data_IF_045756912386
#
_entry.id   IF_045756912386
#
_cell.length_a   1.000
_cell.length_b   1.000
_cell.length_c   1.000
_cell.angle_alpha   90.00
_cell.angle_beta   90.00
_cell.angle_gamma   90.00
#
_symmetry.space_group_name_H-M   'P 1'
#
loop_
_entity.id
_entity.type
_entity.pdbx_description
1 polymer ?
#
# COMPACT_ATOMS: atom_id res chain seq x y z
N UNK A 1 24.40 6.88 -11.51
CA UNK A 1 23.34 7.14 -11.25
C UNK A 1 22.78 6.77 -12.57
N UNK A 2 22.34 6.03 -12.93
CA UNK A 2 21.47 6.00 -14.34
C UNK A 2 20.46 6.92 -14.77
N UNK A 3 20.06 7.19 -15.87
CA UNK A 3 18.79 8.32 -16.49
C UNK A 3 17.58 7.44 -16.29
N UNK A 4 17.82 6.10 -15.75
CA UNK A 4 16.33 5.37 -15.81
C UNK A 4 16.01 5.67 -14.37
N UNK A 5 16.58 5.90 -13.35
CA UNK A 5 16.29 6.01 -11.95
C UNK A 5 15.74 7.82 -11.51
N UNK A 6 16.09 8.48 -12.40
CA UNK A 6 15.36 9.89 -12.29
C UNK A 6 13.34 9.91 -13.01
N UNK A 7 13.79 9.05 -13.94
CA UNK A 7 12.42 8.59 -14.33
C UNK A 7 11.02 8.05 -13.76
N UNK A 8 11.42 7.05 -13.33
CA UNK A 8 11.06 6.16 -11.62
C UNK A 8 10.14 7.64 -10.53
N UNK A 9 11.46 8.23 -10.19
CA UNK A 9 11.53 9.18 -9.04
C UNK A 9 10.44 10.71 -9.59
N UNK A 10 9.98 10.46 -10.67
CA UNK A 10 9.20 11.37 -10.77
C UNK A 10 7.66 11.05 -10.87
N UNK A 11 7.40 9.76 -9.66
CA UNK A 11 7.25 9.93 -8.63
C UNK A 11 5.21 9.71 -9.04
N UNK A 12 4.72 8.65 -8.65
CA UNK A 12 2.93 8.35 -8.51
C UNK A 12 2.09 9.20 -7.55
N UNK A 13 3.01 10.06 -7.04
CA UNK A 13 2.13 11.01 -6.07
C UNK A 13 1.82 12.18 -7.12
N UNK A 14 3.01 12.93 -8.15
CA UNK A 14 3.40 13.71 -8.79
C UNK A 14 2.73 14.05 -10.15
N UNK A 15 1.90 12.70 -10.88
CA UNK A 15 1.62 12.59 -12.19
C UNK A 15 0.02 13.70 -12.40
N UNK A 16 0.48 14.85 -12.96
CA UNK A 16 -0.86 15.46 -13.12
C UNK A 16 -1.46 15.08 -14.42
N UNK A 17 -2.59 14.67 -14.63
CA UNK A 17 -3.94 14.93 -13.62
C UNK A 17 -4.24 13.93 -12.90
N UNK A 18 -3.56 13.05 -13.21
CA UNK A 18 -4.26 11.24 -11.99
C UNK A 18 -3.73 11.23 -10.63
N UNK A 19 -2.37 11.62 -10.18
CA UNK A 19 -1.36 11.36 -9.19
C UNK A 19 -2.54 11.58 -7.92
N UNK A 20 -1.50 10.80 -6.94
CA UNK A 20 -2.03 11.07 -5.66
C UNK A 20 -2.33 12.44 -4.88
N UNK A 21 -1.55 13.28 -5.28
CA UNK A 21 -1.69 14.64 -4.80
C UNK A 21 -2.77 15.46 -5.17
N UNK A 22 -3.26 15.31 -6.86
CA UNK A 22 -4.77 15.66 -7.77
C UNK A 22 -5.24 14.98 -6.91
N UNK A 23 -5.58 13.88 -6.22
CA UNK A 23 -6.45 13.03 -6.46
C UNK A 23 -7.66 14.18 -4.74
N UNK A 24 -6.37 13.97 -3.99
CA UNK A 24 -6.27 14.85 -2.74
C UNK A 24 -7.31 16.05 -2.86
N UNK A 25 -6.30 17.28 -3.63
CA UNK A 25 -7.08 18.19 -4.05
C UNK A 25 -8.45 18.25 -4.39
N UNK A 26 -8.49 17.18 -5.37
CA UNK A 26 -10.43 17.42 -5.89
C UNK A 26 -11.30 16.90 -4.37
N UNK A 27 -10.77 16.21 -3.82
CA UNK A 27 -11.64 15.81 -2.27
C UNK A 27 -11.37 17.15 -1.22
N UNK A 28 -10.64 18.19 -2.09
CA UNK A 28 -10.33 19.64 -0.84
C UNK A 28 -9.46 19.40 0.38
N UNK A 29 -9.19 18.23 0.18
CA UNK A 29 -7.81 17.74 1.25
C UNK A 29 -6.47 18.25 0.69
N UNK A 30 -6.12 18.99 2.01
CA UNK A 30 -4.38 19.48 1.88
C UNK A 30 -3.64 18.19 2.78
N UNK A 31 -2.06 17.94 1.88
CA UNK A 31 -1.36 16.68 2.28
C UNK A 31 -0.96 17.30 4.04
N UNK A 32 -1.21 18.75 4.29
CA UNK A 32 -1.53 19.23 6.03
C UNK A 32 -2.22 18.59 6.74
N UNK A 33 -3.43 17.91 6.29
CA UNK A 33 -4.86 17.44 6.87
C UNK A 33 -4.88 15.99 7.26
N UNK A 34 -3.86 15.16 6.80
CA UNK A 34 -3.77 14.13 7.00
C UNK A 34 -2.63 13.62 8.11
N UNK A 35 -3.62 12.93 9.23
CA UNK A 35 -3.13 12.71 10.68
C UNK A 35 -2.35 11.16 10.43
N UNK A 36 -2.38 10.77 9.11
CA UNK A 36 -2.16 9.16 9.36
C UNK A 36 -1.92 8.39 8.04
N UNK A 37 -0.86 8.07 7.76
CA UNK A 37 -0.70 7.62 6.43
C UNK A 37 -0.16 6.42 6.56
N UNK A 38 -0.94 4.75 6.43
CA UNK A 38 -0.48 3.23 6.14
C UNK A 38 -0.18 2.89 5.06
N UNK A 39 1.46 2.96 4.62
CA UNK A 39 2.05 1.94 3.91
C UNK A 39 1.90 0.54 3.80
N UNK A 40 1.33 0.12 2.78
CA UNK A 40 1.06 -1.24 2.70
C UNK A 40 2.49 -2.52 2.49
N UNK A 41 3.28 -1.36 2.24
CA UNK A 41 4.75 -1.94 1.62
C UNK A 41 5.43 -0.75 0.91
N UNK A 42 6.96 -1.04 1.15
CA UNK A 42 7.71 0.21 0.34
C UNK A 42 8.54 -0.13 -0.73
N UNK A 43 7.69 -0.83 -1.51
CA UNK A 43 8.04 -0.52 -3.24
C UNK A 43 7.88 0.80 -3.78
N UNK A 44 8.65 1.26 -4.45
CA UNK A 44 8.44 2.76 -4.99
C UNK A 44 7.22 3.24 -5.93
N UNK A 45 6.34 2.24 -6.06
CA UNK A 45 4.70 2.65 -6.38
C UNK A 45 4.05 2.78 -5.55
N UNK A 46 4.50 2.25 -3.87
CA UNK A 46 3.29 2.49 -2.87
C UNK A 46 3.85 3.47 -1.83
N UNK A 47 5.28 3.77 -1.57
CA UNK A 47 6.18 4.72 -0.74
C UNK A 47 6.54 5.81 -1.63
N UNK A 48 6.46 5.88 -2.98
CA UNK A 48 6.78 7.11 -3.81
C UNK A 48 6.02 8.00 -3.80
N UNK A 49 4.67 8.38 -3.03
CA UNK A 49 3.65 9.25 -2.82
C UNK A 49 4.45 10.03 -1.12
N UNK A 50 5.38 9.17 0.01
CA UNK A 50 5.25 9.45 1.61
C UNK A 50 6.69 11.10 1.49
N UNK A 51 7.25 10.98 -0.23
CA UNK A 51 8.11 12.35 -0.37
C UNK A 51 7.80 12.77 -1.50
N UNK A 52 8.58 13.81 -2.20
CA UNK A 52 8.33 15.11 -2.94
C UNK A 52 9.36 15.83 -3.26
N UNK A 53 9.48 16.38 -4.56
CA UNK A 53 10.42 16.96 -4.53
C UNK A 53 10.04 18.66 -4.98
N UNK A 54 10.45 19.37 -4.18
CA UNK A 54 10.45 21.20 -4.24
C UNK A 54 10.57 21.51 -5.58
N UNK A 55 10.39 23.14 -5.52
CA UNK A 55 10.90 23.73 -7.31
C UNK A 55 12.47 23.58 -7.72
N UNK A 56 13.32 23.57 -5.79
CA UNK A 56 14.82 23.48 -6.41
C UNK A 56 15.42 21.75 -6.51
N UNK A 57 13.97 20.55 -6.40
CA UNK A 57 14.50 19.43 -6.74
C UNK A 57 15.12 18.76 -5.30
N UNK A 58 14.88 19.28 -4.38
CA UNK A 58 15.03 18.90 -2.90
C UNK A 58 14.09 17.93 -2.39
N UNK A 59 14.24 16.79 -1.50
CA UNK A 59 13.53 16.20 -1.46
C UNK A 59 12.65 16.08 0.00
N UNK A 60 11.44 16.70 -0.34
CA UNK A 60 10.64 17.00 1.56
C UNK A 60 9.45 15.84 1.48
N UNK A 61 8.81 15.51 2.71
CA UNK A 61 8.15 14.78 3.52
C UNK A 61 6.49 15.44 2.48
N UNK A 62 6.22 14.54 1.96
CA UNK A 62 4.64 15.17 1.60
C UNK A 62 3.86 15.19 2.78
N UNK A 63 3.72 13.97 3.80
CA UNK A 63 2.55 14.30 4.39
C UNK A 63 3.42 14.76 6.19
N UNK A 64 3.81 16.22 6.16
CA UNK A 64 5.04 16.39 6.97
C UNK A 64 4.06 16.66 8.70
N UNK A 65 2.68 16.39 8.71
CA UNK A 65 1.95 16.01 10.30
C UNK A 65 1.75 14.44 10.54
N UNK A 66 1.77 13.67 9.60
CA UNK A 66 0.89 12.46 9.81
C UNK A 66 1.85 11.38 10.21
N UNK A 67 1.36 10.55 11.08
CA UNK A 67 1.89 9.41 11.87
C UNK A 67 2.07 8.28 10.30
N UNK A 68 2.89 7.90 10.52
CA UNK A 68 3.37 6.69 9.33
C UNK A 68 3.74 5.12 9.80
N UNK A 69 2.46 4.77 9.29
CA UNK A 69 2.34 3.07 10.30
C UNK A 69 3.34 2.34 9.10
N UNK A 70 4.33 1.56 9.72
CA UNK A 70 5.14 0.60 8.32
C UNK A 70 5.44 0.06 9.46
N UNK A 71 5.79 -1.81 9.01
CA UNK A 71 6.29 -3.15 9.55
C UNK A 71 7.90 -2.76 10.01
N UNK A 72 8.51 -3.16 11.22
CA UNK A 72 9.66 -2.92 10.81
C UNK A 72 10.26 -3.84 10.23
N UNK A 73 9.70 -5.32 10.03
CA UNK A 73 10.83 -6.45 9.08
C UNK A 73 10.60 -5.43 7.80
N UNK A 74 9.72 -4.50 7.36
CA UNK A 74 9.49 -3.67 5.84
C UNK A 74 10.71 -2.97 5.84
N UNK A 75 10.84 -2.48 6.67
CA UNK A 75 11.24 -0.91 7.09
C UNK A 75 12.90 -1.80 6.76
N UNK A 76 13.66 -2.73 7.48
CA UNK A 76 15.10 -2.78 7.58
C UNK A 76 15.34 -3.81 6.53
N UNK A 77 13.90 -4.60 5.98
CA UNK A 77 14.65 -5.09 4.62
C UNK A 77 14.19 -3.57 3.32
N UNK A 78 13.78 -3.07 3.45
CA UNK A 78 13.79 -1.68 2.47
C UNK A 78 15.18 -1.37 2.25
N UNK A 79 15.93 -1.02 3.85
CA UNK A 79 17.33 -0.54 3.88
C UNK A 79 18.04 -1.49 3.04
N UNK A 80 18.05 -2.72 2.85
CA UNK A 80 18.82 -3.42 2.85
C UNK A 80 18.49 -4.79 1.88
N UNK A 81 18.12 -4.43 0.78
CA UNK A 81 17.17 -5.70 -0.27
C UNK A 81 18.13 -6.37 -1.23
N UNK A 82 18.00 -7.70 -0.85
CA UNK A 82 18.52 -8.33 -1.86
C UNK A 82 18.65 -7.88 -3.56
N UNK A 83 19.34 -8.74 -3.90
CA UNK A 83 19.61 -8.35 -5.45
C UNK A 83 18.70 -8.55 -6.42
N UNK A 84 17.76 -9.07 -6.12
CA UNK A 84 16.30 -9.42 -7.15
C UNK A 84 15.67 -8.11 -6.47
N UNK A 85 15.60 -7.69 -5.43
CA UNK A 85 14.68 -6.69 -5.25
C UNK A 85 14.95 -5.40 -4.99
N UNK A 86 16.21 -5.27 -4.70
CA UNK A 86 16.42 -3.98 -4.41
C UNK A 86 16.38 -2.59 -5.80
N UNK A 87 15.99 -3.43 -6.90
CA UNK A 87 14.78 -2.32 -8.03
C UNK A 87 14.04 -1.69 -8.17
N UNK A 88 12.83 -2.32 -6.59
CA UNK A 88 11.81 -2.06 -6.36
C UNK A 88 12.00 -1.10 -5.41
N UNK A 89 13.15 -0.87 -4.09
CA UNK A 89 13.10 -0.22 -3.50
C UNK A 89 13.51 1.73 -4.01
N UNK A 90 13.55 2.91 -3.26
CA UNK A 90 14.16 3.81 -3.30
C UNK A 90 14.25 4.14 -2.23
N UNK A 91 15.44 4.63 -1.25
CA UNK A 91 15.45 5.19 -0.24
C UNK A 91 14.95 6.51 0.48
N UNK A 92 14.96 7.25 -0.67
CA UNK A 92 14.50 8.72 -0.70
C UNK A 92 12.81 8.85 -0.63
N UNK A 93 12.30 7.91 -0.67
CA UNK A 93 10.73 7.69 -0.89
C UNK A 93 10.34 7.39 0.50
N UNK A 94 11.33 7.03 1.69
CA UNK A 94 10.86 6.54 3.25
C UNK A 94 11.76 6.77 4.37
N UNK A 95 13.11 7.33 4.03
CA UNK A 95 13.97 7.13 5.32
C UNK A 95 13.74 8.48 5.97
N UNK A 96 13.20 9.69 4.95
CA UNK A 96 13.30 11.28 5.74
C UNK A 96 12.35 10.86 7.08
N UNK A 97 11.53 10.26 7.01
CA UNK A 97 10.31 9.64 7.80
C UNK A 97 10.90 9.98 9.38
N UNK A 98 12.05 9.07 8.89
CA UNK A 98 12.87 8.91 10.33
C UNK A 98 13.92 9.86 10.81
N UNK A 99 14.94 9.99 9.66
CA UNK A 99 15.70 10.79 9.95
C UNK A 99 15.50 11.93 10.08
N UNK A 100 15.46 12.61 11.08
CA UNK A 100 15.34 13.62 11.85
C UNK A 100 13.83 14.65 11.66
N UNK A 101 12.76 13.40 11.92
CA UNK A 101 11.31 13.96 11.79
C UNK A 101 10.76 12.67 12.96
N UNK A 102 10.97 11.63 12.83
CA UNK A 102 10.73 10.46 14.21
C UNK A 102 8.78 10.48 14.03
N UNK A 103 8.92 10.08 12.39
CA UNK A 103 7.22 10.22 11.98
C UNK A 103 6.68 9.17 11.91
N UNK A 104 7.62 7.71 12.03
CA UNK A 104 7.35 6.51 11.72
C UNK A 104 6.77 5.60 12.97
N UNK A 105 5.66 5.02 13.06
CA UNK A 105 5.22 4.07 13.82
C UNK A 105 5.61 2.60 13.48
N UNK A 106 6.61 2.09 14.22
CA UNK A 106 7.12 0.98 13.85
C UNK A 106 5.97 0.14 14.24
N UNK A 107 5.28 -0.85 13.75
CA UNK A 107 4.48 -2.40 13.62
C UNK A 107 5.44 -3.37 13.55
N UNK A 108 5.27 -4.39 14.97
CA UNK A 108 5.72 -5.74 15.13
C UNK A 108 4.69 -6.93 14.82
N UNK A 109 3.82 -6.53 13.56
CA UNK A 109 2.72 -7.50 13.41
C UNK A 109 1.46 -7.06 13.34
N UNK A 110 0.38 -7.58 13.80
CA UNK A 110 -1.12 -7.31 13.89
C UNK A 110 -1.33 -6.03 14.73
N UNK A 111 -2.05 -4.84 14.24
CA UNK A 111 -2.28 -3.99 15.09
C UNK A 111 -3.73 -3.43 14.90
N UNK A 112 -3.99 -2.39 15.75
CA UNK A 112 -4.82 -1.42 15.54
C UNK A 112 -4.93 -0.23 15.75
N UNK A 113 -4.45 0.51 14.25
CA UNK A 113 -3.74 2.16 14.43
C UNK A 113 -4.59 3.76 15.00
N UNK A 114 -5.72 3.06 14.10
CA UNK A 114 -6.53 3.78 14.77
C UNK A 114 -8.33 3.27 15.23
N UNK A 115 -8.81 4.04 15.26
CA UNK A 115 -10.36 3.43 15.77
C UNK A 115 -10.63 2.74 14.77
N UNK A 116 -10.89 1.81 14.37
CA UNK A 116 -11.77 0.72 13.56
C UNK A 116 -10.87 0.57 12.25
N UNK A 117 -9.24 1.00 12.24
CA UNK A 117 -8.12 1.10 11.03
C UNK A 117 -7.28 -0.45 11.78
N UNK A 118 -7.48 -1.40 11.23
CA UNK A 118 -6.87 -2.75 11.71
C UNK A 118 -5.78 -3.22 10.50
N UNK A 119 -4.51 -3.21 10.77
CA UNK A 119 -3.50 -3.60 10.24
C UNK A 119 -3.04 -5.05 10.60
N UNK A 120 -2.77 -5.86 9.17
CA UNK A 120 -2.19 -7.50 9.12
C UNK A 120 -1.43 -7.41 8.54
N UNK A 121 -0.57 -8.23 9.33
CA UNK A 121 0.97 -8.28 8.77
C UNK A 121 0.89 -9.09 7.77
N UNK A 122 0.75 -9.69 6.43
CA UNK A 122 0.37 -10.84 5.74
C UNK A 122 2.05 -11.61 5.17
N UNK A 123 2.72 -10.58 5.23
CA UNK A 123 4.07 -10.71 4.64
C UNK A 123 3.69 -11.68 3.17
N UNK A 124 4.98 -11.98 2.51
CA UNK A 124 5.42 -13.01 1.33
C UNK A 124 5.12 -11.91 0.00
N UNK A 125 4.54 -11.47 -0.31
CA UNK A 125 5.34 -9.86 -1.14
C UNK A 125 6.20 -9.61 -1.04
N UNK A 126 6.55 -8.99 0.06
CA UNK A 126 7.39 -8.54 0.76
C UNK A 126 7.76 -8.65 2.39
N UNK A 127 8.59 -8.75 2.46
CA UNK A 127 8.89 -9.60 4.52
C UNK A 127 7.64 -8.85 5.27
N UNK A 128 8.07 -7.02 4.94
CA UNK A 128 6.83 -6.52 6.16
C UNK A 128 5.67 -6.02 5.54
N UNK A 129 4.89 -6.56 4.06
CA UNK A 129 3.76 -6.15 3.31
C UNK A 129 2.61 -6.43 4.29
N UNK A 130 1.46 -5.81 4.61
CA UNK A 130 0.47 -5.33 5.51
C UNK A 130 -0.51 -5.29 4.24
N UNK A 131 -1.83 -5.62 5.30
CA UNK A 131 -3.29 -5.31 4.54
C UNK A 131 -3.69 -4.03 5.46
N UNK A 132 -4.30 -3.22 4.72
CA UNK A 132 -5.94 -2.59 5.63
C UNK A 132 -6.79 -2.68 6.23
N UNK A 133 -7.67 -3.65 7.18
CA UNK A 133 -9.32 -3.30 7.25
C UNK A 133 -9.70 -2.36 7.80
N UNK A 134 -10.49 -2.01 7.77
CA UNK A 134 -10.99 -1.04 7.50
C UNK A 134 -12.68 -0.89 8.12
N UNK A 135 -12.64 -0.83 9.31
CA UNK A 135 -14.57 -0.90 9.89
C UNK A 135 -15.17 0.23 10.23
N UNK A 136 -16.67 0.35 10.17
CA UNK A 136 -17.59 0.78 10.61
C UNK A 136 -19.07 0.25 10.52
N UNK A 137 -19.11 0.14 11.72
CA UNK A 137 -20.29 -0.65 12.55
C UNK A 137 -20.49 -2.31 11.61
N UNK A 138 -21.54 -2.80 11.03
CA UNK A 138 -21.41 -3.70 10.43
C UNK A 138 -20.33 -3.83 8.78
N UNK A 139 -19.84 -2.90 8.54
CA UNK A 139 -19.19 -2.92 7.10
C UNK A 139 -17.97 -3.11 7.51
N UNK A 140 -17.20 -3.53 5.72
CA UNK A 140 -15.90 -3.89 6.69
C UNK A 140 -15.54 -3.26 5.05
N UNK A 141 -14.15 -3.24 4.59
CA UNK A 141 -13.24 -3.06 3.84
C UNK A 141 -11.04 -3.50 3.79
N UNK A 142 -11.08 -4.27 3.27
CA UNK A 142 -9.69 -4.64 3.02
C UNK A 142 -8.85 -3.82 1.72
N UNK A 143 -8.45 -3.09 2.13
CA UNK A 143 -7.37 -2.17 0.77
C UNK A 143 -5.81 -3.67 1.02
N UNK A 144 -6.17 -4.68 0.39
CA UNK A 144 -5.00 -5.68 -0.49
C UNK A 144 -3.50 -5.32 -0.76
N UNK A 145 -2.92 -3.76 -0.58
CA UNK A 145 -1.77 -3.98 -1.71
C UNK A 145 -1.73 -4.64 -2.25
N UNK A 146 -0.56 -5.22 -2.31
CA UNK A 146 0.60 -6.19 -3.24
C UNK A 146 -0.42 -8.35 -2.82
N UNK A 147 -0.97 -8.41 -1.81
CA UNK A 147 -1.35 -9.61 -1.60
C UNK A 147 -2.21 -9.88 -2.35
N UNK A 148 -3.17 -8.89 -3.21
CA UNK A 148 -3.76 -9.05 -3.80
C UNK A 148 -4.57 -7.87 -4.64
N UNK A 149 -3.55 -7.94 -5.69
CA UNK A 149 -3.35 -6.36 -6.63
C UNK A 149 -4.21 -6.71 -7.66
N UNK A 150 -4.39 -7.22 -8.79
CA UNK A 150 -5.68 -7.48 -9.65
C UNK A 150 -6.21 -8.51 -9.39
N UNK A 151 -7.47 -8.29 -10.10
CA UNK A 151 -8.52 -9.42 -10.68
C UNK A 151 -8.31 -10.80 -10.66
N UNK A 152 -7.35 -11.20 -11.87
CA UNK A 152 -6.35 -12.22 -11.57
C UNK A 152 -6.04 -12.94 -10.57
N UNK A 153 -5.76 -11.99 -9.68
CA UNK A 153 -4.57 -12.74 -8.85
C UNK A 153 -5.55 -12.98 -7.47
N UNK A 154 -7.44 -12.54 -7.48
CA UNK A 154 -8.35 -13.30 -6.75
C UNK A 154 -8.15 -14.97 -6.81
N UNK A 155 -7.84 -15.50 -7.81
CA UNK A 155 -7.50 -16.71 -8.05
C UNK A 155 -6.23 -17.32 -7.01
N UNK A 156 -6.60 -17.77 -5.49
CA UNK A 156 -5.50 -18.53 -4.46
C UNK A 156 -4.37 -18.69 -5.41
N UNK A 157 -3.99 -19.74 -6.52
CA UNK A 157 -2.61 -20.13 -7.16
C UNK A 157 -2.43 -19.15 -7.91
N UNK A 158 -2.72 -17.68 -8.37
CA UNK A 158 -2.15 -17.02 -9.40
C UNK A 158 -1.50 -15.56 -8.66
N UNK A 159 -0.23 -15.93 -8.38
CA UNK A 159 0.19 -14.60 -7.83
C UNK A 159 1.54 -13.68 -8.94
N UNK A 160 2.06 -12.71 -7.84
CA UNK A 160 3.02 -11.81 -8.58
C UNK A 160 4.26 -12.94 -9.18
N UNK A 161 4.79 -12.41 -10.00
CA UNK A 161 6.21 -12.65 -10.04
C UNK A 161 7.01 -12.28 -9.20
N UNK A 162 6.93 -10.77 -8.45
CA UNK A 162 7.76 -10.09 -7.75
C UNK A 162 7.83 -10.90 -6.28
N UNK A 163 6.58 -11.54 -5.92
CA UNK A 163 6.29 -12.66 -4.42
C UNK A 163 7.83 -12.87 -4.20
N UNK A 164 8.34 -12.64 -2.73
CA UNK A 164 9.31 -13.33 -2.35
C UNK A 164 9.05 -14.61 -1.63
N UNK A 165 8.20 -14.82 -1.00
CA UNK A 165 7.46 -15.68 -0.27
C UNK A 165 5.78 -16.32 -0.73
N UNK A 166 6.04 -16.76 -2.07
CA UNK A 166 4.60 -17.42 -3.16
C UNK A 166 3.43 -17.72 -1.78
N UNK A 167 4.15 -19.14 -1.26
CA UNK A 167 3.64 -20.04 -0.56
C UNK A 167 2.84 -19.43 0.64
N UNK A 168 3.26 -17.94 1.80
CA UNK A 168 2.84 -17.05 2.04
C UNK A 168 1.62 -16.45 1.98
N UNK A 169 2.02 -15.89 0.45
CA UNK A 169 1.11 -15.18 -0.29
C UNK A 169 -0.47 -16.20 -0.70
N UNK A 170 -0.29 -16.99 -0.67
CA UNK A 170 -1.20 -18.20 -1.14
C UNK A 170 -1.97 -18.73 0.16
N UNK A 171 -1.35 -18.46 1.28
CA UNK A 171 -1.65 -19.08 2.63
C UNK A 171 -3.08 -17.70 3.17
N UNK A 172 -2.01 -16.24 3.07
CA UNK A 172 -2.96 -15.54 3.59
C UNK A 172 -4.04 -14.97 2.59
N UNK A 173 -3.84 -14.93 1.22
CA UNK A 173 -4.74 -14.68 0.35
C UNK A 173 -5.57 -15.69 0.97
N UNK A 174 -5.90 -16.96 0.82
CA UNK A 174 -6.90 -17.73 1.09
C UNK A 174 -7.62 -17.40 2.35
N UNK A 175 -7.17 -17.04 3.35
CA UNK A 175 -7.68 -16.35 4.29
C UNK A 175 -8.80 -15.26 4.53
N UNK A 176 -8.09 -14.21 3.80
CA UNK A 176 -8.68 -13.32 3.05
C UNK A 176 -9.40 -13.24 2.82
N UNK A 177 -9.48 -13.92 1.76
CA UNK A 177 -10.98 -13.64 0.34
C UNK A 177 -11.44 -14.65 1.14
N UNK A 178 -11.51 -16.24 2.10
CA UNK A 178 -12.45 -16.69 2.90
C UNK A 178 -13.22 -15.70 3.81
N UNK A 179 -12.93 -14.92 4.13
CA UNK A 179 -13.32 -13.77 5.60
C UNK A 179 -13.65 -12.92 4.80
N UNK A 180 -13.71 -12.40 3.61
CA UNK A 180 -14.19 -11.32 2.75
C UNK A 180 -15.25 -12.35 2.09
N UNK A 181 -15.61 -12.80 1.61
CA UNK A 181 -16.82 -13.63 1.16
C UNK A 181 -17.95 -13.93 1.94
N UNK A 182 -17.06 -14.53 3.68
CA UNK A 182 -18.10 -14.65 4.62
C UNK A 182 -18.87 -13.29 5.08
N UNK A 183 -18.30 -12.48 4.70
CA UNK A 183 -18.65 -11.41 5.67
C UNK A 183 -19.10 -10.43 5.12
N UNK A 184 -18.90 -10.55 3.53
CA UNK A 184 -19.00 -9.53 2.12
C UNK A 184 -17.91 -8.29 3.04
N UNK A 185 -17.06 -7.91 3.09
CA UNK A 185 -15.82 -7.27 2.86
C UNK A 185 -15.76 -6.28 1.33
N UNK A 186 -15.98 -5.18 1.40
CA UNK A 186 -15.41 -4.54 0.33
C UNK A 186 -14.20 -4.86 -0.02
N UNK A 187 -13.40 -5.64 -1.35
CA UNK A 187 -11.89 -5.68 -1.30
C UNK A 187 -11.84 -4.33 -2.24
N UNK A 188 -10.48 -3.91 -2.06
CA UNK A 188 -9.93 -2.93 -3.16
C UNK A 188 -8.86 -3.71 -3.68
N UNK A 189 -8.25 -3.19 -4.39
CA UNK A 189 -7.24 -4.00 -5.04
C UNK A 189 -6.51 -2.78 -6.12
N UNK A 190 -4.85 -2.86 -5.28
CA UNK A 190 -4.26 -1.83 -5.57
C UNK A 190 -3.74 -1.71 -7.30
N UNK A 191 -3.96 -2.67 -8.28
CA UNK A 191 -3.30 -2.56 -9.42
C UNK A 191 -4.64 -2.68 -10.09
N UNK A 192 -5.71 -2.79 -10.28
CA UNK A 192 -6.77 -2.67 -10.66
C UNK A 192 -7.13 -1.57 -11.56
N UNK A 193 -7.17 -1.13 -13.09
CA UNK A 193 -7.05 -0.61 -13.71
C UNK A 193 -8.77 0.09 -13.51
N UNK A 194 -9.88 -0.73 -13.73
CA UNK A 194 -11.25 -0.30 -14.41
C UNK A 194 -11.72 -0.55 -12.82
N UNK A 195 -12.40 -1.53 -12.51
CA UNK A 195 -13.16 -1.34 -11.19
C UNK A 195 -12.13 -2.12 -9.47
N UNK A 196 -11.64 -1.50 -8.87
CA UNK A 196 -10.77 -1.92 -8.29
C UNK A 196 -11.31 -2.34 -6.69
N UNK A 197 -12.49 -1.85 -6.23
CA UNK A 197 -13.39 -1.96 -5.31
C UNK A 197 -14.31 -3.41 -5.83
N UNK A 198 -14.57 -4.36 -4.83
CA UNK A 198 -15.78 -5.21 -4.95
C UNK A 198 -15.77 -6.32 -4.44
N UNK A 199 -16.87 -7.07 -4.20
CA UNK A 199 -17.10 -7.58 -3.73
C UNK A 199 -16.77 -9.49 -3.77
N UNK A 200 -16.74 -10.57 -3.28
CA UNK A 200 -16.52 -11.79 -3.21
C UNK A 200 -18.15 -12.64 -2.84
N UNK A 201 -18.92 -13.06 -4.17
CA UNK A 201 -19.37 -13.79 -4.60
C UNK A 201 -19.61 -15.86 -4.17
N UNK A 202 -20.31 -16.22 -3.48
CA UNK A 202 -20.38 -17.90 -3.66
C UNK A 202 -19.34 -18.53 -4.32
N UNK A 203 -18.36 -19.14 -4.47
CA UNK A 203 -17.84 -19.62 -4.85
C UNK A 203 -16.34 -19.16 -5.38
N UNK A 204 -16.23 -17.65 -4.86
CA UNK A 204 -15.05 -16.62 -4.76
C UNK A 204 -15.40 -16.30 -6.58
N UNK A 205 -16.37 -16.08 -6.75
CA UNK A 205 -16.87 -14.83 -7.82
C UNK A 205 -16.59 -13.61 -7.35
N UNK A 206 -16.21 -12.85 -8.36
CA UNK A 206 -15.82 -11.48 -8.27
C UNK A 206 -17.03 -10.68 -8.60
N UNK A 207 -17.85 -9.59 -8.09
CA UNK A 207 -18.70 -8.78 -8.13
C UNK A 207 -18.28 -7.39 -8.28
N UNK A 208 -17.26 -6.72 -9.18
CA UNK A 208 -17.47 -5.44 -9.11
C UNK A 208 -18.31 -3.99 -8.56
N UNK A 209 -17.70 -3.36 -7.72
CA UNK A 209 -18.60 -2.13 -7.45
C UNK A 209 -18.39 -0.88 -8.57
N UNK A 210 -19.36 -0.25 -8.87
CA UNK A 210 -19.40 1.10 -9.63
C UNK A 210 -18.30 1.46 -9.26
N UNK A 211 -17.52 2.59 -10.28
CA UNK A 211 -16.82 3.31 -9.79
C UNK A 211 -17.62 4.50 -9.13
N UNK A 212 -16.35 4.73 -7.99
CA UNK A 212 -16.94 6.13 -7.33
C UNK A 212 -16.32 7.43 -8.07
N UNK A 213 -17.30 7.90 -9.10
CA UNK A 213 -17.34 9.58 -9.73
C UNK A 213 -16.81 10.06 -8.78
#
# INVERSE_FOLDING_TARGET
MTDHWKKRARQVALREPEGMLHALRRLGITPDEVDAVVTTHLHWDHAGGLTRRDENGEVELTFKKARHFIQRSEWDFALEPDVRSRPSYITDDFTPLADGNDLVEFLDGDAEVLPGVQIRHVGGHTPGSQVLILRSGELACAVTGDLVCQTPHLRVPWNMAADIEPLRVFEQKARLLDEAEKHRWLVVLSHEPDQPAGYLEGGGRWRPEPRLT
#
